data_IF_859622184634
#
_entry.id   IF_859622184634
#
_cell.length_a   1.000
_cell.length_b   1.000
_cell.length_c   1.000
_cell.angle_alpha   90.00
_cell.angle_beta   90.00
_cell.angle_gamma   90.00
#
_symmetry.space_group_name_H-M   'P 1'
#
loop_
_entity.id
_entity.type
_entity.pdbx_description
1 polymer ?
#
# COMPACT_ATOMS: atom_id res chain seq x y z
N UNK A 1 19.84 22.07 -56.32
CA UNK A 1 19.37 21.97 -55.13
C UNK A 1 18.33 21.26 -54.71
N UNK A 2 18.98 19.38 -54.42
CA UNK A 2 17.59 18.66 -54.25
C UNK A 2 17.72 18.16 -52.52
N UNK A 3 16.50 18.58 -52.27
CA UNK A 3 16.18 18.62 -50.32
C UNK A 3 16.50 17.27 -50.37
N UNK A 4 17.87 16.87 -49.45
CA UNK A 4 17.69 15.26 -48.36
C UNK A 4 16.10 15.25 -47.75
N UNK A 5 15.59 14.59 -48.04
CA UNK A 5 14.17 13.67 -47.17
C UNK A 5 14.85 13.15 -46.16
N UNK A 6 15.07 13.36 -44.65
CA UNK A 6 15.34 12.96 -43.71
C UNK A 6 15.06 12.11 -43.07
N UNK A 7 14.96 10.29 -43.51
CA UNK A 7 14.63 9.13 -43.08
C UNK A 7 14.13 9.09 -41.77
N UNK A 8 13.06 9.61 -40.52
CA UNK A 8 13.17 9.59 -39.14
C UNK A 8 12.94 8.01 -39.22
N UNK A 9 14.04 8.02 -38.68
CA UNK A 9 14.48 5.85 -38.17
C UNK A 9 13.13 5.72 -37.35
N UNK A 10 12.29 4.81 -37.52
CA UNK A 10 11.35 3.97 -37.14
C UNK A 10 12.00 3.29 -35.97
N UNK A 11 11.21 3.72 -34.35
CA UNK A 11 11.93 3.50 -33.07
C UNK A 11 12.26 1.99 -33.30
N UNK A 12 13.16 1.19 -32.43
CA UNK A 12 12.80 -0.09 -32.64
C UNK A 12 11.89 -1.06 -32.29
N UNK A 13 10.94 -1.95 -32.80
CA UNK A 13 10.79 -2.60 -32.33
C UNK A 13 10.56 -2.76 -30.93
N UNK A 14 9.69 -2.60 -29.89
CA UNK A 14 9.86 -3.36 -28.24
C UNK A 14 10.46 -4.74 -28.14
N UNK A 15 11.94 -5.00 -27.75
CA UNK A 15 12.42 -6.42 -27.48
C UNK A 15 11.05 -7.09 -26.79
N UNK A 16 10.51 -8.04 -27.26
CA UNK A 16 9.70 -9.17 -27.12
C UNK A 16 9.60 -10.23 -25.51
N UNK A 17 11.18 -9.89 -25.40
CA UNK A 17 11.47 -10.66 -24.05
C UNK A 17 11.60 -9.33 -23.14
N UNK A 18 12.20 -8.61 -23.06
CA UNK A 18 12.59 -7.61 -22.00
C UNK A 18 10.51 -7.37 -21.42
N UNK A 19 9.67 -7.11 -22.58
CA UNK A 19 8.65 -6.52 -21.72
C UNK A 19 8.23 -8.35 -21.39
N UNK A 20 8.17 -9.05 -21.41
CA UNK A 20 7.83 -10.83 -20.81
C UNK A 20 8.45 -10.52 -18.96
N UNK A 21 9.74 -10.29 -18.90
CA UNK A 21 10.61 -10.33 -18.01
C UNK A 21 9.38 -8.53 -17.36
N UNK A 22 9.49 -8.04 -17.81
CA UNK A 22 9.05 -6.50 -16.95
C UNK A 22 7.63 -6.83 -16.28
N UNK A 23 6.95 -7.40 -17.13
CA UNK A 23 5.69 -7.90 -16.87
C UNK A 23 5.02 -9.67 -15.41
N UNK A 24 6.47 -10.09 -15.84
CA UNK A 24 6.64 -11.28 -14.76
C UNK A 24 6.75 -10.35 -13.63
N UNK A 25 7.99 -9.49 -13.62
CA UNK A 25 8.07 -8.87 -12.31
C UNK A 25 6.94 -8.15 -11.38
N UNK A 26 5.72 -7.50 -12.43
CA UNK A 26 4.55 -7.11 -12.01
C UNK A 26 4.05 -7.81 -11.28
N UNK A 27 3.70 -9.08 -12.10
CA UNK A 27 2.72 -10.00 -11.33
C UNK A 27 3.43 -11.29 -10.14
N UNK A 28 4.58 -11.21 -10.28
CA UNK A 28 5.42 -11.24 -9.09
C UNK A 28 5.12 -10.82 -7.59
N UNK A 29 5.41 -9.39 -8.15
CA UNK A 29 5.00 -8.17 -7.01
C UNK A 29 3.82 -7.94 -6.56
N UNK A 30 3.03 -8.32 -7.21
CA UNK A 30 1.35 -8.38 -7.62
C UNK A 30 0.54 -9.60 -6.47
N UNK A 31 1.37 -11.02 -6.51
CA UNK A 31 0.99 -12.11 -5.96
C UNK A 31 1.51 -11.74 -4.67
N UNK A 32 3.13 -11.40 -4.36
CA UNK A 32 3.60 -11.31 -2.83
C UNK A 32 2.57 -10.39 -1.64
N UNK A 33 1.95 -9.17 -3.06
CA UNK A 33 1.33 -8.10 -2.22
C UNK A 33 0.21 -8.92 -1.66
N UNK A 34 -0.70 -9.30 -2.73
CA UNK A 34 -2.23 -10.51 -2.54
C UNK A 34 -2.29 -11.00 -0.94
N UNK A 35 -1.06 -12.29 -1.07
CA UNK A 35 -0.90 -13.04 -0.57
C UNK A 35 -0.35 -12.17 1.51
N UNK A 36 0.28 -10.71 1.29
CA UNK A 36 0.67 -10.41 1.99
C UNK A 36 -0.72 -9.55 2.84
N UNK A 37 -1.48 -8.71 1.92
CA UNK A 37 -2.55 -8.52 2.24
C UNK A 37 -3.99 -9.48 2.89
N UNK A 38 -3.86 -10.49 2.28
CA UNK A 38 -4.48 -11.64 2.94
C UNK A 38 -4.89 -11.96 4.18
N UNK A 39 -3.07 -12.17 4.72
CA UNK A 39 -2.45 -12.08 6.37
C UNK A 39 -2.75 -11.11 6.77
N UNK A 40 -2.57 -9.46 6.31
CA UNK A 40 -2.83 -8.27 6.79
C UNK A 40 -4.65 -8.61 7.11
N UNK A 41 -5.12 -9.24 6.32
CA UNK A 41 -6.65 -9.15 6.46
C UNK A 41 -7.13 -9.62 7.65
N UNK A 42 -6.06 -11.42 7.46
CA UNK A 42 -6.23 -12.06 9.04
C UNK A 42 -6.36 -11.63 10.34
N UNK A 43 -4.96 -10.41 10.27
CA UNK A 43 -4.32 -9.68 11.29
C UNK A 43 -5.57 -8.98 12.34
N UNK A 44 -5.86 -8.02 10.84
CA UNK A 44 -7.17 -6.92 11.22
C UNK A 44 -8.48 -8.03 12.19
N UNK A 45 -9.11 -8.77 11.34
CA UNK A 45 -10.18 -9.79 11.85
C UNK A 45 -9.59 -10.87 13.46
N UNK A 46 -8.67 -11.22 13.28
CA UNK A 46 -8.42 -11.40 14.53
C UNK A 46 -8.06 -10.66 15.91
N UNK A 47 -7.44 -9.56 15.65
CA UNK A 47 -7.02 -8.91 16.70
C UNK A 47 -8.70 -7.64 16.54
N UNK A 48 -8.46 -6.84 15.68
CA UNK A 48 -9.19 -5.90 15.86
C UNK A 48 -10.86 -6.22 15.90
N UNK A 49 -11.24 -7.44 14.75
CA UNK A 49 -12.52 -7.49 14.70
C UNK A 49 -12.76 -8.50 15.97
N UNK A 50 -12.21 -9.43 16.33
CA UNK A 50 -12.94 -10.35 17.88
C UNK A 50 -12.70 -9.72 19.05
N UNK A 51 -11.54 -8.54 19.22
CA UNK A 51 -12.01 -7.24 20.28
C UNK A 51 -12.92 -6.55 20.14
N UNK A 52 -13.42 -6.03 19.27
CA UNK A 52 -14.59 -5.31 18.94
C UNK A 52 -16.23 -6.18 19.06
N UNK A 53 -15.71 -7.17 18.28
CA UNK A 53 -17.30 -8.23 18.78
C UNK A 53 -17.53 -8.65 20.41
N UNK A 54 -15.85 -8.69 20.64
CA UNK A 54 -16.16 -9.03 22.45
C UNK A 54 -16.14 -8.02 23.32
N UNK A 55 -16.42 -6.99 22.83
CA UNK A 55 -16.04 -5.67 23.96
C UNK A 55 -14.88 -5.62 24.73
N UNK A 56 -13.75 -6.33 24.08
CA UNK A 56 -12.27 -6.16 25.00
C UNK A 56 -12.18 -4.97 23.98
N UNK A 57 -12.00 -3.51 23.77
CA UNK A 57 -11.26 -2.46 23.53
C UNK A 57 -9.68 -2.23 23.74
N UNK A 58 -9.83 -2.65 25.08
CA UNK A 58 -8.66 -2.06 25.88
C UNK A 58 -6.82 -2.51 25.12
N UNK A 59 -7.58 -3.99 24.79
CA UNK A 59 -6.55 -4.54 23.81
C UNK A 59 -6.42 -4.24 22.64
N UNK A 60 -6.70 -3.05 22.32
CA UNK A 60 -6.10 -2.61 21.12
C UNK A 60 -4.66 -1.77 21.69
N UNK A 61 -4.98 -1.02 23.10
CA UNK A 61 -4.19 -0.54 23.72
C UNK A 61 -2.36 -0.73 24.20
N UNK A 62 -2.36 -2.87 23.14
CA UNK A 62 -1.17 -3.10 23.34
C UNK A 62 0.02 -2.97 22.36
N UNK A 63 -0.78 -1.88 21.47
CA UNK A 63 0.50 -0.60 20.65
C UNK A 63 0.32 0.51 21.25
N UNK A 64 0.51 1.08 22.75
CA UNK A 64 0.64 1.96 22.62
C UNK A 64 2.26 1.92 22.89
N UNK A 65 3.19 1.04 23.26
CA UNK A 65 4.55 0.72 22.97
C UNK A 65 5.04 0.66 21.54
N UNK A 66 4.10 1.14 20.64
CA UNK A 66 4.13 1.89 19.13
C UNK A 66 4.17 3.43 19.61
N UNK A 67 3.27 4.39 20.72
CA UNK A 67 3.81 5.58 20.68
C UNK A 67 2.19 5.72 20.44
N UNK A 68 0.88 4.87 20.12
CA UNK A 68 -0.05 4.77 19.83
C UNK A 68 -1.34 4.92 21.21
N UNK A 69 -2.22 5.16 21.54
CA UNK A 69 -3.50 4.78 22.03
C UNK A 69 -5.01 4.72 21.42
N UNK A 70 -4.57 3.44 20.64
CA UNK A 70 -6.11 3.33 19.57
C UNK A 70 -7.87 3.34 21.11
N UNK A 71 -7.23 2.98 21.47
CA UNK A 71 -8.74 2.81 22.70
C UNK A 71 -8.49 3.97 23.81
N UNK A 72 -9.57 4.58 23.86
CA UNK A 72 -9.40 5.80 25.14
C UNK A 72 -11.38 5.60 25.87
N UNK A 73 -10.75 5.22 27.23
CA UNK A 73 -12.43 5.58 27.97
C UNK A 73 -13.10 6.45 28.13
N UNK A 74 -14.48 6.52 27.58
CA UNK A 74 -15.18 7.51 27.62
C UNK A 74 -15.34 8.16 26.55
N UNK A 75 -14.27 8.00 25.36
CA UNK A 75 -14.52 8.75 23.71
C UNK A 75 -14.96 7.34 22.99
N UNK A 76 -16.49 7.37 23.41
CA UNK A 76 -17.18 6.57 22.34
C UNK A 76 -17.07 6.78 20.21
N UNK A 77 -17.06 8.37 20.66
CA UNK A 77 -16.81 8.67 18.88
C UNK A 77 -15.90 8.27 18.50
N UNK A 78 -14.48 8.50 18.95
CA UNK A 78 -12.84 8.13 18.38
C UNK A 78 -12.18 6.69 18.74
N UNK A 79 -13.42 6.01 19.51
CA UNK A 79 -13.25 4.87 19.56
C UNK A 79 -14.03 4.23 18.35
N UNK A 80 -15.26 4.77 18.36
CA UNK A 80 -15.92 4.27 16.72
C UNK A 80 -14.98 4.63 15.52
N UNK A 81 -14.53 5.79 15.25
CA UNK A 81 -13.91 6.62 14.39
C UNK A 81 -12.39 5.58 14.38
N UNK A 82 -11.87 4.86 15.02
CA UNK A 82 -10.20 4.17 15.31
C UNK A 82 -11.06 2.81 14.90
N UNK A 83 -11.88 2.12 15.17
CA UNK A 83 -12.31 0.60 15.01
C UNK A 83 -13.14 1.00 13.35
N UNK A 84 -13.90 1.68 12.81
CA UNK A 84 -14.37 1.55 11.27
C UNK A 84 -12.79 2.09 10.75
N UNK A 85 -12.15 3.04 11.13
CA UNK A 85 -11.06 2.97 10.28
C UNK A 85 -10.16 1.69 10.19
N UNK A 86 -9.40 1.00 11.35
CA UNK A 86 -9.04 -0.01 11.46
C UNK A 86 -9.40 -1.12 10.56
N UNK A 87 -10.82 -1.26 10.92
CA UNK A 87 -11.62 -2.67 10.00
C UNK A 87 -11.59 -2.35 8.76
N UNK A 88 -11.85 -1.29 8.71
CA UNK A 88 -12.43 -0.86 6.91
C UNK A 88 -10.82 -0.93 6.20
N UNK A 89 -9.77 -0.40 6.64
CA UNK A 89 -8.16 -1.12 6.12
C UNK A 89 -8.21 -2.29 5.36
N UNK A 90 -8.68 -3.31 6.20
CA UNK A 90 -8.36 -4.49 5.95
C UNK A 90 -9.19 -4.28 4.85
N UNK A 91 -10.17 -4.37 4.63
CA UNK A 91 -11.77 -4.56 3.33
C UNK A 91 -11.09 -3.86 2.13
N UNK A 92 -10.62 -2.77 2.54
CA UNK A 92 -10.09 -2.08 1.08
C UNK A 92 -8.82 -2.77 0.56
N UNK A 93 -7.79 -3.47 1.11
CA UNK A 93 -6.65 -3.69 0.65
C UNK A 93 -6.94 -5.02 -0.16
N UNK A 94 -7.65 -5.40 0.33
CA UNK A 94 -8.24 -6.85 -0.72
C UNK A 94 -8.95 -6.50 -1.61
N UNK A 95 -10.50 -5.67 -1.33
CA UNK A 95 -11.15 -5.39 -2.57
C UNK A 95 -10.23 -4.08 -3.62
N UNK A 96 -9.34 -3.46 -2.83
CA UNK A 96 -8.71 -2.78 -4.05
C UNK A 96 -7.62 -3.94 -5.11
N UNK A 97 -6.81 -4.87 -4.38
CA UNK A 97 -6.27 -6.12 -5.72
C UNK A 97 -6.96 -6.20 -5.99
N UNK A 98 -8.11 -6.75 -5.90
CA UNK A 98 -9.32 -7.33 -6.50
C UNK A 98 -9.63 -6.77 -8.14
N UNK A 99 -9.81 -5.52 -8.32
CA UNK A 99 -9.92 -4.71 -8.96
C UNK A 99 -8.21 -4.62 -10.09
N UNK A 100 -7.34 -4.94 -9.90
CA UNK A 100 -6.56 -5.05 -10.50
C UNK A 100 -6.57 -6.59 -11.32
N UNK A 101 -7.18 -7.21 -11.12
CA UNK A 101 -6.94 -7.91 -11.82
C UNK A 101 -7.96 -8.67 -13.00
N UNK A 102 -7.36 -8.53 -14.50
CA UNK A 102 -7.30 -8.37 -15.62
C UNK A 102 -8.87 -9.59 -16.15
N UNK A 103 -8.76 -10.72 -15.04
CA UNK A 103 -9.79 -11.74 -15.52
C UNK A 103 -10.89 -11.23 -14.38
N UNK A 104 -10.93 -11.14 -13.59
CA UNK A 104 -12.17 -10.35 -12.60
C UNK A 104 -12.93 -8.88 -13.86
N UNK A 105 -11.83 -8.20 -13.75
CA UNK A 105 -12.68 -7.01 -14.72
C UNK A 105 -13.17 -7.60 -16.07
N UNK A 106 -12.80 -8.55 -16.93
CA UNK A 106 -13.49 -9.07 -17.87
C UNK A 106 -14.95 -10.29 -18.12
N UNK A 107 -14.67 -10.69 -17.02
CA UNK A 107 -15.63 -11.70 -16.76
C UNK A 107 -16.49 -11.47 -15.91
N UNK A 108 -16.09 -10.60 -14.79
CA UNK A 108 -16.88 -10.28 -13.99
C UNK A 108 -17.47 -8.89 -13.71
N UNK A 109 -18.28 -8.45 -14.60
CA UNK A 109 -17.78 -6.85 -15.11
C UNK A 109 -18.94 -6.36 -14.04
N UNK A 110 -20.12 -6.46 -13.56
CA UNK A 110 -20.90 -6.45 -12.81
C UNK A 110 -20.32 -6.20 -11.47
N UNK A 111 -19.88 -7.38 -11.18
CA UNK A 111 -18.64 -7.74 -9.84
C UNK A 111 -17.75 -6.09 -9.70
N UNK A 112 -16.85 -5.84 -10.68
CA UNK A 112 -15.74 -5.24 -10.87
C UNK A 112 -16.77 -3.97 -10.74
N UNK A 113 -17.84 -3.44 -10.92
CA UNK A 113 -18.24 -1.78 -11.12
C UNK A 113 -18.53 -1.82 -9.80
N UNK A 114 -19.14 -2.81 -8.79
CA UNK A 114 -20.22 -2.39 -7.89
C UNK A 114 -18.77 -2.62 -6.34
N UNK A 115 -17.88 -3.57 -6.59
CA UNK A 115 -16.57 -3.40 -5.82
C UNK A 115 -16.30 -1.89 -5.71
N UNK A 116 -16.04 -1.79 -7.52
CA UNK A 116 -14.75 -0.46 -7.52
C UNK A 116 -15.75 0.85 -6.89
N UNK A 117 -17.41 0.98 -6.44
CA UNK A 117 -17.74 1.48 -5.99
C UNK A 117 -18.18 1.87 -4.70
N UNK A 118 -17.97 0.55 -3.73
CA UNK A 118 -17.95 0.49 -2.45
C UNK A 118 -16.24 1.25 -2.37
N UNK A 119 -14.94 0.45 -3.35
CA UNK A 119 -14.01 0.71 -2.75
C UNK A 119 -13.65 2.42 -2.74
N UNK A 120 -14.60 2.97 -3.66
CA UNK A 120 -14.25 4.19 -3.84
C UNK A 120 -14.85 5.02 -2.51
N UNK A 121 -16.43 4.46 -2.33
CA UNK A 121 -16.93 5.13 -1.32
C UNK A 121 -16.27 5.00 0.57
N UNK A 122 -15.69 3.77 0.47
CA UNK A 122 -15.18 3.37 1.78
C UNK A 122 -13.72 4.33 1.68
N UNK A 123 -12.64 4.29 0.80
CA UNK A 123 -11.32 4.95 0.49
C UNK A 123 -11.35 6.26 0.81
N UNK A 124 -12.51 6.96 0.35
CA UNK A 124 -13.22 8.18 1.08
C UNK A 124 -13.48 8.73 2.07
N UNK A 125 -14.55 7.93 2.79
CA UNK A 125 -14.25 7.48 4.00
C UNK A 125 -13.64 7.19 4.68
N UNK A 126 -12.85 6.22 5.06
CA UNK A 126 -11.38 6.19 5.54
C UNK A 126 -10.39 7.35 5.79
N UNK A 127 -10.11 8.18 4.33
CA UNK A 127 -9.14 9.72 4.46
C UNK A 127 -9.89 10.20 5.30
N UNK A 128 -11.18 10.58 5.22
CA UNK A 128 -11.54 11.97 6.25
C UNK A 128 -11.40 11.18 7.70
N UNK A 129 -12.05 9.91 7.79
CA UNK A 129 -11.73 9.71 9.28
C UNK A 129 -10.47 9.87 9.62
N UNK A 130 -9.19 9.25 8.96
CA UNK A 130 -8.01 9.51 9.33
C UNK A 130 -7.60 10.79 9.62
N UNK A 131 -8.10 11.93 8.74
CA UNK A 131 -7.69 13.25 9.00
C UNK A 131 -8.47 13.53 10.40
N UNK A 132 -9.56 13.79 11.17
CA UNK A 132 -10.47 13.01 12.40
C UNK A 132 -9.45 12.48 13.35
N UNK A 133 -8.73 11.29 13.08
CA UNK A 133 -7.97 10.67 14.07
C UNK A 133 -6.51 11.60 14.36
N UNK A 134 -6.03 12.08 13.39
CA UNK A 134 -4.90 12.77 13.24
C UNK A 134 -5.07 13.85 14.24
N UNK A 135 -6.25 14.85 14.03
CA UNK A 135 -6.25 16.25 13.66
C UNK A 135 -6.96 16.53 14.84
N UNK A 136 -8.34 15.95 15.04
CA UNK A 136 -8.94 16.17 16.08
C UNK A 136 -8.76 14.89 17.28
N UNK A 137 -8.66 13.44 17.06
CA UNK A 137 -8.79 12.72 18.33
C UNK A 137 -6.88 13.23 18.47
N UNK A 138 -5.96 13.42 18.25
CA UNK A 138 -5.06 13.97 18.29
C UNK A 138 -4.12 12.48 18.23
N UNK A 139 -4.31 11.51 17.16
CA UNK A 139 -3.55 9.82 17.78
C UNK A 139 -2.43 10.04 16.84
N UNK A 140 -1.40 11.03 16.40
CA UNK A 140 -0.65 10.95 15.99
C UNK A 140 1.02 10.79 16.89
N UNK A 141 2.01 9.82 16.56
CA UNK A 141 2.65 9.88 17.44
C UNK A 141 3.50 11.26 17.31
N UNK A 142 3.77 11.96 16.53
CA UNK A 142 4.40 13.30 16.12
C UNK A 142 3.89 14.33 15.39
N UNK A 143 4.13 15.60 14.91
CA UNK A 143 3.63 16.49 14.23
C UNK A 143 3.83 16.26 12.63
N UNK A 144 4.94 15.61 12.63
CA UNK A 144 5.89 14.85 10.89
C UNK A 144 4.92 14.22 11.01
N UNK A 145 4.75 13.06 11.75
CA UNK A 145 4.15 11.71 10.95
C UNK A 145 2.25 12.38 10.59
N UNK A 146 2.14 13.09 11.56
CA UNK A 146 0.68 13.83 10.75
C UNK A 146 0.39 14.59 10.01
N UNK A 147 1.52 15.12 9.69
CA UNK A 147 1.63 16.07 8.21
C UNK A 147 1.67 14.87 6.89
N UNK A 148 2.80 14.04 7.20
CA UNK A 148 3.23 12.73 6.31
C UNK A 148 1.85 12.21 5.55
N UNK A 149 0.82 11.82 7.36
CA UNK A 149 -0.29 10.69 6.45
C UNK A 149 -1.69 11.65 5.92
N UNK A 150 -1.62 13.23 6.74
CA UNK A 150 -2.17 13.95 6.09
C UNK A 150 -2.24 14.30 4.23
N UNK A 151 -0.76 14.23 3.77
CA UNK A 151 -0.65 14.21 2.51
C UNK A 151 -0.63 13.05 2.35
N UNK A 152 -0.51 11.71 2.19
CA UNK A 152 -0.95 10.46 1.87
C UNK A 152 -3.11 10.77 2.04
N UNK A 153 -3.56 11.37 2.93
CA UNK A 153 -4.77 11.14 2.70
C UNK A 153 -5.48 12.09 1.68
N UNK A 154 -4.85 13.08 1.49
CA UNK A 154 -5.01 13.99 0.23
C UNK A 154 -4.92 13.44 -1.60
N UNK A 155 -3.71 12.56 -1.40
CA UNK A 155 -3.55 11.83 -2.72
C UNK A 155 -4.22 10.46 -2.51
N UNK A 156 -4.96 10.09 -1.81
CA UNK A 156 -6.18 9.50 -1.53
C UNK A 156 -7.26 9.72 -2.51
N UNK A 157 -7.59 10.93 -2.13
CA UNK A 157 -8.88 11.61 -2.35
C UNK A 157 -8.51 12.35 -3.60
N UNK A 158 -7.51 12.81 -3.84
CA UNK A 158 -7.16 13.35 -5.79
C UNK A 158 -7.06 12.08 -6.65
N UNK A 159 -6.46 10.87 -5.99
CA UNK A 159 -6.59 9.79 -7.41
C UNK A 159 -7.67 9.27 -6.75
N UNK A 160 -8.55 8.91 -6.08
CA UNK A 160 -9.85 8.55 -6.33
C UNK A 160 -10.57 9.34 -6.95
N UNK A 161 -11.16 10.38 -6.77
CA UNK A 161 -11.63 11.36 -8.05
C UNK A 161 -11.03 11.55 -9.32
N UNK A 162 -9.48 11.28 -9.93
CA UNK A 162 -9.25 10.99 -10.86
C UNK A 162 -9.74 9.71 -11.47
N UNK A 163 -9.27 8.73 -10.49
CA UNK A 163 -9.77 7.78 -11.41
C UNK A 163 -11.19 7.35 -11.57
N UNK A 164 -12.07 8.26 -10.81
CA UNK A 164 -13.54 7.87 -11.22
C UNK A 164 -13.62 8.95 -12.74
N UNK A 165 -12.93 10.39 -12.38
CA UNK A 165 -13.40 10.76 -13.66
C UNK A 165 -12.81 10.28 -14.86
N UNK A 166 -11.84 9.61 -15.05
CA UNK A 166 -11.60 8.98 -16.31
C UNK A 166 -12.36 7.36 -16.40
N UNK A 167 -12.93 6.97 -15.67
CA UNK A 167 -13.83 5.72 -15.71
C UNK A 167 -15.27 6.47 -16.40
N UNK A 168 -15.44 7.75 -16.04
CA UNK A 168 -17.08 8.59 -16.57
C UNK A 168 -16.79 9.06 -17.90
N UNK A 169 -15.49 9.72 -18.24
CA UNK A 169 -15.00 9.93 -19.44
C UNK A 169 -14.76 8.22 -20.65
N UNK A 170 -14.93 7.47 -19.71
CA UNK A 170 -14.19 6.04 -20.33
C UNK A 170 -13.49 5.97 -21.01
N UNK A 171 -12.56 6.73 -20.77
CA UNK A 171 -10.90 6.50 -20.78
C UNK A 171 -10.51 5.76 -19.60
N UNK A 172 -10.68 4.11 -20.64
CA UNK A 172 -10.02 3.19 -19.55
C UNK A 172 -8.32 2.73 -19.51
N UNK A 173 -7.69 3.55 -20.42
CA UNK A 173 -5.98 3.41 -20.08
C UNK A 173 -5.53 4.44 -18.93
N UNK A 174 -6.13 5.47 -19.17
CA UNK A 174 -5.76 6.60 -17.80
C UNK A 174 -6.80 6.29 -16.75
N UNK A 175 -7.81 5.80 -16.93
CA UNK A 175 -8.47 4.88 -15.32
C UNK A 175 -7.53 4.14 -14.79
N UNK A 176 -6.71 2.89 -15.39
CA UNK A 176 -6.29 2.30 -14.58
C UNK A 176 -5.08 2.40 -14.32
N UNK A 177 -4.29 3.75 -14.93
CA UNK A 177 -3.19 3.79 -14.18
C UNK A 177 -3.44 4.68 -12.81
N UNK A 178 -4.64 5.58 -12.82
CA UNK A 178 -4.93 6.20 -11.25
C UNK A 178 -5.21 5.22 -10.78
N UNK A 179 -6.48 3.77 -11.12
CA UNK A 179 -6.65 2.98 -10.03
C UNK A 179 -5.39 2.58 -9.61
N UNK A 180 -4.48 2.16 -10.37
CA UNK A 180 -3.22 1.71 -9.87
C UNK A 180 -2.26 2.39 -8.79
N UNK A 181 -2.43 3.82 -9.29
CA UNK A 181 -1.83 4.63 -8.19
C UNK A 181 -2.03 4.72 -7.05
N UNK A 182 -3.79 4.70 -7.30
CA UNK A 182 -4.95 4.99 -5.72
C UNK A 182 -4.85 3.56 -5.14
N UNK A 183 -4.34 2.38 -5.22
CA UNK A 183 -4.30 1.44 -4.62
C UNK A 183 -3.04 1.38 -4.00
N UNK A 184 -1.94 2.05 -4.68
CA UNK A 184 -0.94 1.98 -3.56
C UNK A 184 -1.16 2.78 -2.53
N UNK A 185 -1.57 3.68 -2.84
CA UNK A 185 -1.77 5.58 -2.06
C UNK A 185 -2.72 4.72 -0.80
N UNK A 186 -3.36 3.76 -0.79
CA UNK A 186 -4.58 3.72 0.20
C UNK A 186 -4.12 2.41 0.95
N UNK A 187 -2.88 1.44 0.37
CA UNK A 187 -2.48 0.34 1.25
C UNK A 187 -1.03 0.80 1.65
N UNK A 188 -1.01 2.50 1.82
CA UNK A 188 0.27 3.10 2.26
C UNK A 188 0.49 2.82 3.89
N UNK A 189 -0.60 2.48 4.92
CA UNK A 189 -0.29 2.18 5.95
C UNK A 189 0.04 0.57 6.30
N UNK A 190 -0.29 -0.25 5.05
CA UNK A 190 0.30 -1.65 4.98
C UNK A 190 1.67 -1.58 4.30
N UNK A 191 2.31 -0.94 3.35
CA UNK A 191 3.56 -0.84 3.51
C UNK A 191 4.27 -0.15 4.22
N UNK A 192 4.13 0.81 5.16
CA UNK A 192 4.46 1.25 6.23
C UNK A 192 5.17 -0.16 7.21
N UNK A 193 3.91 -0.85 7.34
CA UNK A 193 4.53 -1.75 8.50
C UNK A 193 5.02 -2.99 7.48
N UNK A 194 4.92 -3.75 6.22
CA UNK A 194 5.70 -4.51 5.74
C UNK A 194 6.99 -4.08 5.73
N UNK A 195 7.62 -2.84 5.44
CA UNK A 195 8.39 -1.81 5.07
C UNK A 195 9.32 -1.96 6.68
N UNK A 196 8.71 -1.33 7.62
CA UNK A 196 9.64 -1.95 8.46
C UNK A 196 9.93 -2.94 9.06
N UNK A 197 9.01 -4.04 9.13
CA UNK A 197 9.42 -5.28 9.38
C UNK A 197 10.63 -6.00 8.09
N UNK A 198 10.25 -5.58 6.88
CA UNK A 198 11.31 -6.14 6.34
C UNK A 198 12.79 -5.27 6.63
N UNK A 199 12.80 -4.10 7.08
CA UNK A 199 14.20 -3.45 7.35
C UNK A 199 14.48 -4.36 8.24
N UNK A 200 13.84 -4.43 9.46
CA UNK A 200 14.34 -5.15 10.75
C UNK A 200 15.25 -6.78 9.66
N UNK A 201 14.45 -7.46 9.32
CA UNK A 201 14.75 -8.75 8.23
C UNK A 201 16.07 -8.34 8.22
N UNK A 202 16.42 -7.50 6.86
CA UNK A 202 17.37 -7.29 6.30
C UNK A 202 19.06 -6.59 7.52
N UNK A 203 18.40 -5.69 8.38
CA UNK A 203 19.44 -5.48 8.76
C UNK A 203 20.00 -6.61 9.75
N UNK A 204 19.08 -6.93 10.56
CA UNK A 204 19.65 -8.50 11.51
C UNK A 204 20.27 -9.68 10.73
N UNK A 205 20.02 -9.92 9.34
CA UNK A 205 20.57 -10.48 8.63
C UNK A 205 22.09 -10.09 8.07
N UNK A 206 21.84 -8.73 8.49
CA UNK A 206 23.63 -7.89 8.10
C UNK A 206 24.33 -8.48 9.30
N UNK A 207 23.69 -8.74 10.49
CA UNK A 207 24.44 -8.32 11.78
C UNK A 207 24.13 -6.83 12.26
N UNK A 208 23.68 -6.33 11.84
CA UNK A 208 23.41 -4.72 12.23
C UNK A 208 22.22 -4.31 13.08
N UNK A 209 22.82 -3.54 14.25
CA UNK A 209 21.39 -3.40 14.99
C UNK A 209 20.77 -2.42 14.66
N UNK A 210 19.33 -2.96 15.20
CA UNK A 210 18.53 -1.93 14.75
C UNK A 210 18.17 -0.74 15.60
N UNK A 211 17.77 0.78 15.50
CA UNK A 211 17.08 1.79 16.71
C UNK A 211 15.56 2.27 15.92
N UNK A 212 14.64 2.54 16.16
CA UNK A 212 13.66 3.32 16.12
C UNK A 212 13.50 5.27 15.70
N UNK A 213 14.80 4.94 16.12
CA UNK A 213 15.51 6.70 16.33
C UNK A 213 16.51 6.20 14.25
N UNK A 214 16.63 5.02 13.84
CA UNK A 214 17.24 5.15 12.77
C UNK A 214 16.71 6.06 11.22
N UNK A 215 17.47 6.55 10.22
CA UNK A 215 17.45 7.55 9.61
C UNK A 215 15.91 7.14 8.62
N UNK A 216 16.18 5.26 8.54
CA UNK A 216 15.17 4.81 7.89
C UNK A 216 13.59 4.86 8.29
N UNK A 217 13.28 5.16 9.63
CA UNK A 217 11.99 5.81 9.92
C UNK A 217 11.53 6.82 9.52
N UNK A 218 12.25 7.67 9.55
CA UNK A 218 12.23 9.43 9.11
C UNK A 218 12.13 9.29 8.21
N UNK A 219 12.78 8.60 6.76
CA UNK A 219 12.66 8.19 5.56
C UNK A 219 10.92 8.01 5.31
N UNK A 220 10.73 6.38 5.58
CA UNK A 220 9.79 5.43 5.34
C UNK A 220 8.82 5.89 5.68
N UNK A 221 8.20 6.85 7.14
CA UNK A 221 7.26 7.54 7.17
C UNK A 221 6.96 8.37 5.79
N UNK A 222 7.60 8.83 4.84
CA UNK A 222 7.14 9.53 3.82
C UNK A 222 6.82 8.02 2.54
N UNK A 223 8.09 7.17 2.73
CA UNK A 223 8.28 6.08 1.67
C UNK A 223 7.85 5.54 1.59
N UNK A 224 6.37 4.60 2.72
CA UNK A 224 5.94 3.99 2.45
C UNK A 224 4.66 4.32 1.81
N UNK A 225 4.62 5.50 1.25
CA UNK A 225 3.72 5.79 -0.55
C UNK A 225 3.85 6.14 -1.17
N UNK A 226 5.11 7.06 -1.00
CA UNK A 226 6.14 7.90 -2.29
C UNK A 226 7.20 6.85 -3.14
N UNK A 227 7.82 5.69 -2.35
CA UNK A 227 8.49 4.63 -2.78
C UNK A 227 8.02 4.24 -4.07
N UNK A 228 6.92 3.24 -3.18
CA UNK A 228 5.75 2.66 -4.49
C UNK A 228 5.18 3.01 -5.16
N UNK A 229 4.85 4.52 -5.03
CA UNK A 229 4.38 5.46 -6.83
C UNK A 229 5.90 5.66 -7.66
N UNK A 230 7.22 6.11 -6.86
CA UNK A 230 7.96 6.02 -7.97
C UNK A 230 8.43 4.82 -8.82
N UNK A 231 8.13 3.48 -8.03
CA UNK A 231 8.36 2.24 -8.82
C UNK A 231 7.67 2.02 -9.98
N UNK A 232 6.03 2.40 -9.50
CA UNK A 232 5.03 2.38 -10.38
C UNK A 232 5.50 3.44 -11.72
N UNK A 233 5.93 4.46 -11.66
CA UNK A 233 6.16 5.67 -12.49
C UNK A 233 7.26 5.14 -13.49
N UNK A 234 8.19 4.22 -12.94
CA UNK A 234 9.66 3.39 -13.38
C UNK A 234 8.72 2.27 -14.22
N UNK A 235 7.94 1.88 -14.07
CA UNK A 235 7.50 0.58 -14.22
C UNK A 235 6.33 0.69 -15.63
N UNK A 236 5.66 2.06 -15.38
CA UNK A 236 5.36 2.84 -16.94
C UNK A 236 5.98 3.43 -17.82
N UNK A 237 7.12 3.81 -17.18
CA UNK A 237 8.15 3.85 -18.47
C UNK A 237 8.47 3.57 -18.86
N UNK A 238 9.31 2.49 -18.19
CA UNK A 238 10.04 1.16 -18.87
C UNK A 238 9.18 0.52 -19.91
N UNK A 239 7.92 0.28 -19.41
CA UNK A 239 6.69 -0.41 -20.56
C UNK A 239 6.56 0.54 -21.64
N UNK A 240 5.78 1.35 -21.08
CA UNK A 240 5.29 2.42 -22.92
C UNK A 240 7.06 2.73 -23.31
N UNK A 241 7.96 3.37 -22.78
CA UNK A 241 8.81 3.75 -23.81
C UNK A 241 10.36 3.24 -23.67
N UNK A 242 10.86 2.06 -23.00
CA UNK A 242 11.76 1.22 -22.30
C UNK A 242 12.34 0.56 -23.44
N UNK A 243 13.79 0.22 -23.91
CA UNK A 243 14.28 -0.44 -24.47
C UNK A 243 14.37 -2.15 -23.50
N UNK A 244 15.46 -2.70 -24.04
CA UNK A 244 15.54 -3.96 -23.49
C UNK A 244 15.86 -3.53 -21.72
N UNK A 245 17.34 -3.16 -21.68
CA UNK A 245 17.88 -2.01 -20.51
C UNK A 245 17.25 -1.91 -19.62
N UNK A 246 16.21 -0.82 -20.21
CA UNK A 246 15.12 -0.32 -19.38
C UNK A 246 14.74 -1.10 -18.90
N UNK A 247 14.05 -2.52 -19.22
CA UNK A 247 12.97 -3.01 -18.82
C UNK A 247 13.71 -3.85 -17.77
N UNK A 248 14.55 -4.75 -18.24
CA UNK A 248 15.40 -5.37 -17.41
C UNK A 248 15.59 -4.82 -15.91
N UNK A 249 16.32 -3.56 -15.86
CA UNK A 249 16.99 -2.83 -14.45
C UNK A 249 15.42 -2.61 -13.73
N UNK A 250 14.12 -1.91 -14.93
CA UNK A 250 13.13 -1.59 -14.06
C UNK A 250 12.52 -3.04 -13.16
N UNK A 251 12.51 -4.39 -13.74
CA UNK A 251 12.01 -5.62 -13.10
C UNK A 251 12.94 -5.91 -12.02
N UNK A 252 14.28 -5.97 -12.28
CA UNK A 252 14.97 -6.15 -11.05
C UNK A 252 15.03 -5.29 -9.85
N UNK A 253 14.61 -3.92 -10.42
CA UNK A 253 14.55 -3.38 -8.96
C UNK A 253 12.96 -4.03 -8.43
N UNK A 254 11.89 -4.05 -9.08
CA UNK A 254 10.89 -4.42 -9.03
C UNK A 254 10.83 -6.13 -7.74
N UNK A 255 11.65 -7.17 -8.34
CA UNK A 255 11.87 -8.17 -7.96
C UNK A 255 12.86 -8.17 -6.34
N UNK A 256 13.76 -7.27 -7.04
CA UNK A 256 14.43 -6.96 -5.27
C UNK A 256 13.72 -6.39 -4.19
N UNK A 257 12.98 -5.89 -4.43
CA UNK A 257 11.71 -4.86 -3.56
C UNK A 257 10.81 -6.08 -3.31
N UNK A 258 10.59 -6.51 -4.14
CA UNK A 258 9.57 -7.77 -3.97
C UNK A 258 10.18 -8.90 -3.05
N UNK A 259 11.05 -8.92 -2.85
CA UNK A 259 12.03 -9.79 -1.91
C UNK A 259 12.24 -9.15 -0.37
N UNK A 260 12.41 -7.75 -0.11
CA UNK A 260 12.24 -7.53 0.92
C UNK A 260 11.32 -7.24 1.34
N UNK A 261 9.76 -7.05 0.12
CA UNK A 261 8.82 -6.97 1.18
C UNK A 261 7.82 -8.17 1.36
N UNK A 262 8.33 -9.67 0.88
CA UNK A 262 8.16 -11.26 1.24
C UNK A 262 8.89 -11.16 2.66
N UNK A 263 9.81 -10.95 2.59
CA UNK A 263 10.86 -10.98 3.94
C UNK A 263 9.70 -10.53 5.16
N UNK A 264 9.52 -9.02 4.92
CA UNK A 264 8.72 -8.08 5.92
C UNK A 264 7.16 -8.48 6.21
N UNK A 265 6.65 -8.97 5.53
CA UNK A 265 5.03 -9.92 5.06
C UNK A 265 4.88 -11.03 5.91
N UNK A 266 6.31 -11.46 6.23
CA UNK A 266 6.43 -13.34 6.88
C UNK A 266 7.20 -12.36 8.04
N UNK A 267 8.20 -11.82 8.60
CA UNK A 267 8.11 -10.64 9.76
C UNK A 267 7.36 -10.09 10.48
N UNK A 268 6.15 -9.53 9.84
CA UNK A 268 4.56 -8.81 10.27
C UNK A 268 3.75 -9.78 10.41
N UNK A 269 4.04 -10.81 9.81
CA UNK A 269 2.51 -12.07 10.20
C UNK A 269 3.31 -12.65 11.80
N UNK A 270 4.30 -12.67 11.89
CA UNK A 270 5.12 -13.63 13.01
C UNK A 270 4.55 -12.37 14.31
N UNK A 271 4.98 -11.02 13.91
CA UNK A 271 4.32 -10.15 15.00
C UNK A 271 2.90 -9.82 15.20
N UNK A 272 1.93 -9.91 14.04
CA UNK A 272 0.91 -10.09 14.14
C UNK A 272 0.41 -11.08 15.34
N UNK A 273 0.87 -12.27 15.13
CA UNK A 273 0.32 -13.83 16.19
C UNK A 273 1.09 -13.20 17.25
N UNK A 274 1.98 -12.55 17.38
CA UNK A 274 2.41 -12.63 19.05
C UNK A 274 1.47 -11.26 19.51
N UNK A 275 1.12 -10.45 18.52
CA UNK A 275 0.00 -9.11 18.99
C UNK A 275 -1.41 -9.78 19.68
N UNK A 276 -2.15 -10.86 18.08
CA UNK A 276 -3.02 -11.70 18.40
C UNK A 276 -3.19 -12.88 19.85
N UNK A 277 -2.08 -12.94 20.28
CA UNK A 277 -1.80 -14.18 20.89
C UNK A 277 -1.44 -13.98 22.88
N UNK A 278 -1.05 -12.54 22.40
CA UNK A 278 -1.51 -12.26 23.85
C UNK A 278 0.12 -11.54 24.43
N UNK A 279 1.37 -12.56 23.33
CA UNK A 279 2.38 -12.85 23.81
C UNK A 279 3.54 -11.23 23.43
N UNK A 280 4.77 -11.21 24.88
CA UNK A 280 5.65 -10.02 24.07
C UNK A 280 5.69 -9.57 22.52
N UNK A 281 5.85 -8.51 22.27
CA UNK A 281 5.84 -8.18 20.90
C UNK A 281 7.42 -8.20 19.63
N UNK A 282 8.66 -8.48 21.41
CA UNK A 282 9.87 -8.90 20.46
C UNK A 282 10.31 -7.37 19.47
N UNK A 283 9.70 -6.10 20.04
CA UNK A 283 10.34 -5.13 19.20
C UNK A 283 11.59 -4.73 19.61
N UNK A 284 12.62 -4.31 19.22
CA UNK A 284 13.72 -3.45 19.59
C UNK A 284 13.82 -2.62 20.55
N UNK A 285 14.40 -1.78 21.22
CA UNK A 285 13.98 -0.44 22.25
C UNK A 285 14.29 0.30 21.29
#
# INVERSE_FOLDING_TARGET
MAAASATIAAAPAPSAGGARILKGAGIFWFVVALLGQWAFLYYIAAFYGVSTATGNLERWNRLEALGRTPYVPGDTGGNLAYAAHALGAGVIALGGALQLIPFVRRRFSAFHRWNGRLFLAMVTGLSLSGFYLVWIRNTSPSFIEGLSTSLNGVLILTFAALALRFAMKRDIAEHQRWAMRLYLVSNAQWFLRVGVFGYFVVCNGLGLEVSFSDLFFKFWTWGCYLVPLAVLQLYFLARDRGGLIARVATASVIVALTLVMAAGVFAFGVFSQALINGAPMGLPD
#
